data_IF_597661920334
#
_entry.id   IF_597661920334
#
_cell.length_a   1.000
_cell.length_b   1.000
_cell.length_c   1.000
_cell.angle_alpha   90.00
_cell.angle_beta   90.00
_cell.angle_gamma   90.00
#
_symmetry.space_group_name_H-M   'P 1'
#
loop_
_entity.id
_entity.type
_entity.pdbx_description
1 polymer ?
#
# COMPACT_ATOMS: atom_id res chain seq x y z
N UNK A 1 -8.66 15.67 -5.41
CA UNK A 1 -8.31 14.58 -4.51
C UNK A 1 -8.54 14.58 -3.56
N UNK A 2 -8.60 13.13 -2.91
CA UNK A 2 -9.24 12.77 -1.50
C UNK A 2 -8.12 12.34 -0.85
N UNK A 3 -8.35 12.18 0.43
CA UNK A 3 -7.30 11.09 1.58
C UNK A 3 -8.37 9.64 1.27
N UNK A 4 -7.48 8.72 1.21
CA UNK A 4 -7.71 7.45 0.99
C UNK A 4 -6.57 6.35 2.20
N UNK A 5 -7.80 5.42 2.81
CA UNK A 5 -6.72 4.77 3.95
C UNK A 5 -6.76 3.40 2.57
N UNK A 6 -5.72 2.79 2.88
CA UNK A 6 -5.17 1.85 2.22
C UNK A 6 -4.44 0.40 3.05
N UNK A 7 -5.82 -0.09 3.39
CA UNK A 7 -5.09 -1.48 4.26
C UNK A 7 -5.61 -2.92 3.74
N UNK A 8 -4.61 -3.73 3.62
CA UNK A 8 -4.37 -4.78 3.07
C UNK A 8 -3.27 -6.01 3.37
N UNK A 9 -2.60 -6.43 2.49
CA UNK A 9 -1.87 -7.52 2.46
C UNK A 9 -1.04 -7.74 0.97
N UNK A 10 0.33 -7.02 1.51
CA UNK A 10 1.33 -6.90 0.24
C UNK A 10 2.19 -8.21 0.46
N UNK A 11 2.31 -9.18 -0.36
CA UNK A 11 3.48 -10.61 -0.45
C UNK A 11 4.45 -9.72 -1.29
N UNK A 12 5.64 -9.56 -0.63
CA UNK A 12 6.79 -9.01 -1.38
C UNK A 12 8.08 -11.01 -1.94
N UNK A 13 8.53 -10.86 -2.27
CA UNK A 13 9.56 -11.50 -2.63
C UNK A 13 10.85 -10.68 -2.57
N UNK A 14 11.88 -11.65 -1.79
CA UNK A 14 13.13 -10.79 -0.91
C UNK A 14 13.49 -11.59 -1.00
N UNK A 15 14.96 -11.91 -1.80
CA UNK A 15 15.85 -12.85 -2.08
C UNK A 15 15.32 -14.37 -2.43
N UNK A 16 14.14 -14.65 -3.44
CA UNK A 16 13.78 -15.78 -3.22
C UNK A 16 12.49 -16.43 -2.29
N UNK A 17 12.35 -15.22 -1.50
CA UNK A 17 11.76 -15.74 -0.14
C UNK A 17 10.59 -14.98 -0.05
N UNK A 18 9.47 -15.77 -0.46
CA UNK A 18 8.18 -14.93 0.21
C UNK A 18 7.55 -14.52 1.35
N UNK A 19 7.32 -12.98 1.58
CA UNK A 19 6.81 -12.81 3.19
C UNK A 19 5.69 -11.76 2.65
N UNK A 20 4.46 -12.10 3.40
CA UNK A 20 3.12 -11.34 3.84
C UNK A 20 3.46 -10.00 4.93
N UNK A 21 2.88 -8.63 4.26
CA UNK A 21 3.44 -7.83 5.06
C UNK A 21 2.41 -6.76 5.04
N UNK A 22 1.35 -6.75 6.36
CA UNK A 22 0.15 -6.07 6.71
C UNK A 22 0.94 -4.23 6.22
N UNK A 23 -0.17 -3.65 5.35
CA UNK A 23 0.04 -2.14 4.88
C UNK A 23 -1.37 -1.94 5.49
N UNK A 24 -0.99 -0.30 6.00
CA UNK A 24 -1.87 0.68 6.51
C UNK A 24 -1.70 2.15 5.70
N UNK A 25 -2.15 2.42 5.17
CA UNK A 25 -1.06 3.24 4.84
C UNK A 25 -2.19 5.24 3.59
N UNK A 26 -1.78 5.76 4.71
CA UNK A 26 -2.83 7.21 4.30
C UNK A 26 -2.17 8.00 3.19
N UNK A 27 -2.84 7.68 1.96
CA UNK A 27 -2.76 8.61 0.83
C UNK A 27 -3.60 9.83 -0.06
N UNK A 28 -2.29 10.58 -0.33
CA UNK A 28 -4.07 11.65 -1.35
C UNK A 28 -4.01 10.74 -2.76
N UNK A 29 -4.99 10.75 -3.04
CA UNK A 29 -5.44 10.37 -4.47
C UNK A 29 -6.40 10.64 -4.87
N UNK A 30 -6.62 10.48 -6.11
CA UNK A 30 -7.99 10.90 -7.36
C UNK A 30 -8.59 9.89 -7.88
N UNK A 31 -8.49 8.69 -7.45
CA UNK A 31 -9.89 7.26 -7.36
C UNK A 31 -8.88 6.28 -6.28
N UNK A 32 -10.13 5.21 -5.96
CA UNK A 32 -9.69 4.15 -5.13
C UNK A 32 -8.61 3.06 -5.80
N UNK A 33 -8.37 3.51 -7.38
CA UNK A 33 -7.64 2.16 -7.73
C UNK A 33 -6.29 3.01 -7.82
N UNK A 34 -6.30 4.42 -7.78
CA UNK A 34 -5.05 5.09 -7.98
C UNK A 34 -4.16 4.85 -6.41
N UNK A 35 -4.79 5.07 -5.67
CA UNK A 35 -4.54 4.94 -4.25
C UNK A 35 -3.90 3.00 -4.09
N UNK A 36 -4.64 2.44 -4.59
CA UNK A 36 -3.69 1.16 -4.32
C UNK A 36 -2.73 1.01 -5.17
N UNK A 37 -2.40 1.76 -6.14
CA UNK A 37 -1.24 1.72 -7.27
C UNK A 37 -0.25 2.36 -6.27
N UNK A 38 -0.96 3.19 -5.64
CA UNK A 38 0.41 4.31 -4.62
C UNK A 38 1.02 3.54 -3.77
N UNK A 39 -0.28 2.67 -2.80
CA UNK A 39 0.18 2.00 -1.59
C UNK A 39 1.07 0.66 -2.21
N UNK A 40 0.70 -0.28 -3.15
CA UNK A 40 1.73 -0.98 -3.86
C UNK A 40 2.76 -0.37 -4.20
N UNK A 41 2.88 0.56 -4.69
CA UNK A 41 4.43 1.15 -4.82
C UNK A 41 5.39 1.27 -4.15
N UNK A 42 4.82 2.20 -2.70
CA UNK A 42 5.53 2.13 -1.94
C UNK A 42 5.93 1.10 -0.99
N UNK A 43 4.90 -0.09 -0.89
CA UNK A 43 5.55 -1.44 -0.61
C UNK A 43 6.87 -1.90 -1.25
N UNK A 44 6.70 -2.13 -2.73
CA UNK A 44 7.99 -2.34 -3.76
C UNK A 44 8.80 -1.81 -3.73
N UNK A 45 9.04 -0.48 -3.26
CA UNK A 45 10.01 0.86 -3.11
C UNK A 45 10.83 0.27 -1.75
N UNK A 46 9.97 -0.07 -0.74
CA UNK A 46 10.62 -0.73 0.62
C UNK A 46 11.64 -2.00 0.51
N UNK A 47 10.69 -2.96 -0.50
CA UNK A 47 11.12 -4.15 -0.88
C UNK A 47 12.24 -4.35 -1.91
N UNK A 48 12.67 -3.32 -2.84
CA UNK A 48 13.74 -2.98 -3.30
C UNK A 48 15.08 -2.10 -2.86
N UNK A 49 14.62 -1.99 -1.75
CA UNK A 49 15.52 -1.02 -1.06
C UNK A 49 16.41 -2.34 -0.22
N UNK A 50 16.04 -3.32 -0.17
CA UNK A 50 16.07 -4.52 0.80
C UNK A 50 16.93 -5.47 -0.33
N UNK A 51 16.18 -5.68 -1.28
CA UNK A 51 16.60 -6.63 -2.57
C UNK A 51 16.47 -5.97 -4.25
N UNK A 52 17.57 -5.69 -4.73
CA UNK A 52 17.10 -4.92 -6.34
C UNK A 52 16.57 -5.53 -7.45
N UNK A 53 16.46 -7.15 -6.87
CA UNK A 53 15.49 -8.15 -7.68
C UNK A 53 13.93 -8.13 -6.82
N UNK A 54 13.78 -7.67 -5.92
CA UNK A 54 12.22 -7.75 -5.19
C UNK A 54 10.67 -7.57 -5.98
N UNK A 55 10.37 -8.45 -5.73
CA UNK A 55 8.70 -8.25 -6.53
C UNK A 55 7.72 -7.98 -5.38
N UNK A 56 6.64 -7.29 -5.51
CA UNK A 56 5.40 -6.96 -4.90
C UNK A 56 4.48 -7.33 -5.55
N UNK A 57 3.24 -7.68 -4.72
CA UNK A 57 1.76 -8.03 -5.56
C UNK A 57 1.00 -7.66 -4.34
N UNK A 58 0.12 -7.41 -4.15
CA UNK A 58 -1.34 -7.54 -3.87
C UNK A 58 -1.67 -8.83 -3.21
N UNK A 59 -1.56 -9.29 -1.79
CA UNK A 59 -2.70 -10.75 -1.35
C UNK A 59 -3.80 -10.59 -1.62
N UNK A 60 -4.01 -9.62 -0.44
CA UNK A 60 -5.16 -9.24 -0.51
C UNK A 60 -5.79 -7.51 -0.39
N UNK A 61 -6.90 -6.98 -1.52
CA UNK A 61 -6.78 -5.88 -1.36
C UNK A 61 -8.43 -5.12 -0.87
N UNK A 62 -7.81 -5.51 0.93
CA UNK A 62 -9.81 -5.06 1.90
C UNK A 62 -9.43 -3.43 1.44
N UNK A 63 -9.65 -2.74 0.21
CA UNK A 63 -10.16 -1.59 0.24
C UNK A 63 -11.18 -0.91 1.35
N UNK A 64 -10.45 -0.31 2.50
CA UNK A 64 -11.32 0.26 3.33
C UNK A 64 -11.07 2.02 2.72
N UNK A 65 -12.34 1.89 2.42
CA UNK A 65 -13.00 3.41 1.34
C UNK A 65 -12.90 4.35 3.15
N UNK A 66 -11.82 5.27 2.48
CA UNK A 66 -11.88 6.61 3.35
C UNK A 66 -13.18 7.31 3.24
N UNK A 67 -14.58 7.17 4.13
CA UNK A 67 -15.24 8.36 4.19
C UNK A 67 -14.28 9.78 4.56
N UNK A 68 -14.82 10.87 3.99
CA UNK A 68 -13.92 11.39 3.91
C UNK A 68 -13.34 11.92 5.11
N UNK A 69 -11.55 12.08 5.47
CA UNK A 69 -10.87 12.01 6.59
C UNK A 69 -10.87 13.76 6.46
N UNK A 70 -11.66 14.52 7.31
CA UNK A 70 -11.28 15.68 7.49
C UNK A 70 -10.03 16.58 7.81
N UNK A 71 -9.44 17.51 6.93
CA UNK A 71 -7.81 17.92 7.70
C UNK A 71 -8.12 17.96 8.70
N UNK A 72 -7.76 17.13 9.97
CA UNK A 72 -7.01 17.70 10.74
C UNK A 72 -7.22 16.38 12.30
N UNK A 73 -8.29 15.15 11.28
CA UNK A 73 -8.10 13.70 12.66
C UNK A 73 -6.73 13.32 12.76
N UNK A 74 -5.93 14.08 14.52
CA UNK A 74 -5.22 12.62 14.66
C UNK A 74 -5.33 11.51 15.06
N UNK A 75 -4.14 10.86 14.33
CA UNK A 75 -4.31 9.13 14.80
C UNK A 75 -4.71 8.79 16.25
#
# INVERSE_FOLDING_TARGET
>A
MEWYRVIGIVQTQVRGQWAERPTCTRVPASSPDDARRIALERARRDALAIDPYATARWHTPELVRASQIEKGSPA
#
